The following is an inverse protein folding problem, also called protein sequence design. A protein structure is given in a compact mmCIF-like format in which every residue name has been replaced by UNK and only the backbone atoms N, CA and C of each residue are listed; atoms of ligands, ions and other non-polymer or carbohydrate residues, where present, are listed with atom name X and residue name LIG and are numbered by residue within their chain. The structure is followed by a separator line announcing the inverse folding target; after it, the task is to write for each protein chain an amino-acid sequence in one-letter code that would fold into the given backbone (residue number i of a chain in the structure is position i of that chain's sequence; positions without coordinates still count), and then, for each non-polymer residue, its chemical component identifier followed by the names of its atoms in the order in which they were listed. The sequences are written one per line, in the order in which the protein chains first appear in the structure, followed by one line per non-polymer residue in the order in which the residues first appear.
data_IF_820908791621
#
_entry.id   IF_820908791621
#
_cell.length_a   1.000
_cell.length_b   1.000
_cell.length_c   1.000
_cell.angle_alpha   90.00
_cell.angle_beta   90.00
_cell.angle_gamma   90.00
#
_symmetry.space_group_name_H-M   'P 1'
#
loop_
_entity.id
_entity.type
_entity.pdbx_description
1 polymer ?
#
# COMPACT_ATOMS: atom_id res chain seq x y z
N UNK A 1 -15.16 -3.08 -16.57
CA UNK A 1 -14.04 -3.15 -16.08
C UNK A 1 -12.46 -3.60 -16.63
N UNK A 2 -12.58 -4.80 -17.46
CA UNK A 2 -11.25 -5.15 -17.96
C UNK A 2 -11.01 -4.31 -19.16
N UNK A 3 -11.63 -3.85 -19.75
CA UNK A 3 -11.15 -2.76 -20.47
C UNK A 3 -10.09 -1.46 -20.07
N UNK A 4 -10.87 -0.86 -18.82
CA UNK A 4 -10.10 -0.33 -17.82
C UNK A 4 -8.70 -0.42 -17.61
N UNK A 5 -8.82 -1.61 -16.78
CA UNK A 5 -7.75 -2.53 -16.24
C UNK A 5 -6.42 -2.59 -17.47
N UNK A 6 -6.45 -2.79 -18.83
CA UNK A 6 -6.03 -3.26 -20.05
C UNK A 6 -5.52 -1.71 -20.46
N UNK A 7 -6.24 -1.17 -20.56
CA UNK A 7 -5.80 0.73 -21.05
C UNK A 7 -4.87 0.91 -19.58
N UNK A 8 -4.91 0.91 -18.18
CA UNK A 8 -4.42 1.16 -17.44
C UNK A 8 -2.80 0.47 -17.09
N UNK A 9 -2.64 -0.41 -17.33
CA UNK A 9 -1.51 -1.87 -17.70
C UNK A 9 -0.66 -1.06 -19.12
N UNK A 10 -1.28 -0.72 -19.91
CA UNK A 10 -0.68 -0.23 -21.48
C UNK A 10 -0.07 0.48 -20.79
N UNK A 11 -0.56 2.19 -19.78
CA UNK A 11 0.05 3.52 -19.60
C UNK A 11 1.26 2.49 -18.65
N UNK A 12 1.33 1.88 -17.82
CA UNK A 12 1.96 2.06 -16.70
C UNK A 12 3.33 1.06 -17.66
N UNK A 13 3.27 0.19 -18.40
CA UNK A 13 4.05 -0.48 -19.66
C UNK A 13 4.81 0.54 -20.29
N UNK A 14 3.97 1.53 -20.79
CA UNK A 14 4.45 2.59 -21.90
C UNK A 14 5.80 3.95 -20.73
N UNK A 15 5.02 4.14 -19.47
CA UNK A 15 5.45 4.68 -18.71
C UNK A 15 6.39 4.17 -17.92
N UNK A 16 7.71 5.09 -17.67
CA UNK A 16 9.17 4.81 -17.27
C UNK A 16 8.60 4.90 -15.67
N UNK A 17 7.48 5.22 -14.98
CA UNK A 17 7.23 4.46 -13.50
C UNK A 17 6.90 3.34 -13.03
N UNK A 18 6.21 2.41 -13.98
CA UNK A 18 6.40 1.31 -14.39
C UNK A 18 7.44 0.82 -13.47
N UNK A 19 8.38 0.67 -14.63
CA UNK A 19 9.72 -0.12 -14.79
C UNK A 19 10.63 0.71 -13.30
N UNK A 20 10.38 1.37 -13.19
CA UNK A 20 11.19 2.61 -11.77
C UNK A 20 11.03 1.41 -10.77
N UNK A 21 9.31 1.48 -10.36
CA UNK A 21 8.79 0.70 -9.26
C UNK A 21 9.31 -0.57 -9.32
N UNK A 22 9.39 -1.52 -10.46
CA UNK A 22 9.28 -3.09 -10.40
C UNK A 22 10.84 -2.80 -9.84
N UNK A 23 11.99 -2.38 -10.93
CA UNK A 23 13.57 -2.33 -10.72
C UNK A 23 13.89 -1.75 -9.09
N UNK A 24 13.59 -0.98 -8.45
CA UNK A 24 13.79 -0.41 -7.69
C UNK A 24 12.98 -1.90 -6.29
N UNK A 25 11.58 -2.16 -6.01
CA UNK A 25 11.43 -2.70 -5.39
C UNK A 25 11.94 -4.09 -5.74
N UNK A 26 12.29 -4.55 -6.49
CA UNK A 26 13.58 -6.03 -6.50
C UNK A 26 14.93 -5.45 -5.75
N UNK A 27 15.13 -4.55 -6.70
CA UNK A 27 16.67 -4.11 -5.97
C UNK A 27 16.79 -3.68 -3.98
N UNK A 28 15.93 -3.35 -3.38
CA UNK A 28 15.47 -3.26 -2.50
C UNK A 28 15.56 -4.58 -1.18
N UNK A 29 14.38 -5.60 -2.19
CA UNK A 29 14.58 -7.15 -1.55
C UNK A 29 15.69 -7.68 -2.32
N UNK A 30 16.75 -7.48 -3.18
CA UNK A 30 17.64 -8.07 -3.53
C UNK A 30 18.83 -7.75 -2.09
N UNK A 31 18.83 -6.50 -2.25
CA UNK A 31 19.93 -6.11 -0.97
C UNK A 31 19.74 -6.57 -0.19
N UNK A 32 18.41 -6.78 0.85
CA UNK A 32 18.47 -7.04 2.10
C UNK A 32 18.36 -8.62 1.85
N UNK A 33 17.78 -9.61 1.37
CA UNK A 33 18.18 -10.55 0.91
C UNK A 33 19.71 -11.06 0.85
N UNK A 34 20.62 -10.18 0.13
CA UNK A 34 22.05 -10.27 0.07
C UNK A 34 22.78 -9.89 1.66
N UNK A 35 21.93 -9.31 2.50
CA UNK A 35 22.92 -8.71 3.40
C UNK A 35 22.19 -10.24 4.37
N UNK A 36 20.90 -10.20 4.49
CA UNK A 36 20.24 -11.21 5.70
C UNK A 36 20.26 -12.34 5.43
N UNK A 37 20.09 -13.02 4.38
CA UNK A 37 20.34 -14.40 3.97
C UNK A 37 21.98 -14.87 3.51
N UNK A 38 22.21 -14.09 2.77
CA UNK A 38 23.71 -14.52 2.31
C UNK A 38 24.94 -14.36 3.12
N UNK A 39 24.83 -13.36 3.92
CA UNK A 39 25.89 -12.42 4.68
C UNK A 39 25.54 -12.99 6.03
N UNK A 40 24.44 -12.78 6.79
CA UNK A 40 24.26 -13.58 7.88
C UNK A 40 23.97 -14.85 7.98
N UNK A 41 24.08 -15.69 6.87
CA UNK A 41 23.33 -17.18 6.65
C UNK A 41 22.16 -17.11 7.36
N UNK A 42 21.14 -16.53 7.79
CA UNK A 42 19.93 -16.61 8.08
C UNK A 42 18.97 -17.03 7.12
N UNK A 43 18.27 -18.18 7.43
CA UNK A 43 17.83 -19.06 6.60
C UNK A 43 16.23 -18.78 6.73
N UNK A 44 16.04 -17.58 7.45
CA UNK A 44 14.40 -17.02 7.60
C UNK A 44 14.17 -15.83 6.70
N UNK A 45 13.50 -16.40 5.86
CA UNK A 45 13.39 -15.27 4.58
C UNK A 45 12.07 -14.11 5.00
N UNK A 46 11.46 -14.50 6.13
CA UNK A 46 10.54 -14.02 6.72
C UNK A 46 10.57 -12.51 7.10
N UNK A 47 12.40 -12.26 7.69
CA UNK A 47 12.75 -11.46 8.06
C UNK A 47 13.16 -10.16 7.01
N UNK A 48 13.36 -10.91 5.71
CA UNK A 48 13.73 -9.75 4.57
C UNK A 48 12.43 -8.63 4.33
N UNK A 49 11.42 -9.45 4.46
CA UNK A 49 9.79 -8.90 4.07
C UNK A 49 9.70 -8.14 4.71
N UNK A 50 9.85 -8.33 6.40
CA UNK A 50 9.94 -7.61 7.38
C UNK A 50 10.19 -6.19 7.51
N UNK A 51 11.82 -6.36 7.25
CA UNK A 51 12.50 -4.92 6.71
C UNK A 51 12.19 -4.23 5.65
N UNK A 52 11.88 -5.02 4.28
CA UNK A 52 11.54 -3.86 3.44
C UNK A 52 9.93 -3.34 3.50
N UNK A 53 8.95 -4.09 4.78
CA UNK A 53 7.60 -3.62 4.86
C UNK A 53 7.74 -2.06 4.56
N UNK A 54 8.51 -1.28 4.95
CA UNK A 54 8.97 0.39 5.39
C UNK A 54 9.08 0.73 3.85
N UNK A 55 9.26 0.01 2.79
CA UNK A 55 8.99 0.67 0.97
C UNK A 55 7.83 0.92 0.76
N UNK A 56 6.72 0.26 0.97
CA UNK A 56 5.52 0.70 0.77
C UNK A 56 5.41 2.11 1.46
N UNK A 57 5.45 2.93 2.07
CA UNK A 57 5.53 3.87 2.88
C UNK A 57 6.14 4.78 1.57
N UNK A 58 7.00 5.02 0.85
CA UNK A 58 7.34 5.78 0.09
C UNK A 58 6.76 5.14 -1.60
N UNK A 59 6.58 3.85 -1.88
CA UNK A 59 6.39 3.61 -3.06
C UNK A 59 4.53 3.69 -3.74
N UNK A 60 3.99 3.24 -2.25
CA UNK A 60 2.09 2.92 -2.60
C UNK A 60 2.07 4.75 -2.60
N UNK A 61 2.19 5.23 -1.88
CA UNK A 61 1.87 6.95 -2.22
C UNK A 61 1.91 7.34 -4.20
N UNK A 62 3.43 7.11 -4.44
CA UNK A 62 4.48 7.60 -5.90
C UNK A 62 3.27 6.68 -6.87
N UNK A 63 3.12 5.68 -6.33
CA UNK A 63 1.96 4.89 -7.73
C UNK A 63 0.78 5.25 -7.74
N UNK A 64 0.00 5.45 -6.81
CA UNK A 64 -1.41 5.54 -6.49
C UNK A 64 -1.76 6.90 -6.85
N UNK A 65 -0.76 8.07 -6.20
CA UNK A 65 -1.13 9.46 -6.63
C UNK A 65 -1.77 10.17 -7.68
N UNK A 66 -1.22 9.30 -8.95
CA UNK A 66 -1.74 9.45 -10.59
C UNK A 66 -2.99 8.74 -11.00
N UNK A 67 -3.31 7.65 -10.19
CA UNK A 67 -4.44 6.93 -10.55
C UNK A 67 -5.83 7.59 -10.72
N UNK A 68 -5.84 8.39 -9.81
CA UNK A 68 -7.73 9.25 -10.18
C UNK A 68 -7.03 10.73 -9.68
N UNK A 69 -5.95 11.07 -9.27
CA UNK A 69 -6.24 12.65 -8.65
C UNK A 69 -5.85 13.53 -9.80
N UNK A 70 -4.63 12.95 -11.24
CA UNK A 70 -4.40 13.50 -12.32
C UNK A 70 -5.66 13.44 -13.27
N UNK A 71 -6.14 12.25 -13.31
CA UNK A 71 -7.22 12.47 -14.44
C UNK A 71 -8.22 13.77 -13.86
N UNK A 72 -8.42 13.77 -13.05
CA UNK A 72 -9.58 15.13 -12.29
C UNK A 72 -8.99 16.11 -12.25
N UNK A 73 -7.05 16.35 -12.14
CA UNK A 73 -6.68 17.59 -12.48
C UNK A 73 -6.75 18.07 -13.79
N UNK A 74 -6.75 17.05 -14.59
CA UNK A 74 -6.54 17.06 -16.51
C UNK A 74 -8.13 17.39 -16.68
N UNK A 75 -8.96 17.24 -15.77
CA UNK A 75 -10.79 17.44 -16.13
C UNK A 75 -11.29 16.18 -17.12
N UNK A 76 -10.29 15.43 -17.21
CA UNK A 76 -10.58 13.77 -18.25
C UNK A 76 -11.36 12.76 -17.45
N UNK A 77 -11.54 12.86 -16.55
CA UNK A 77 -12.89 12.42 -15.52
C UNK A 77 -13.87 12.46 -16.23
N UNK A 78 -14.33 13.79 -16.85
CA UNK A 78 -15.71 14.03 -17.43
C UNK A 78 -15.66 12.96 -19.11
N UNK A 79 -14.83 12.83 -19.33
CA UNK A 79 -14.67 12.03 -20.73
C UNK A 79 -15.34 10.62 -20.38
N UNK A 80 -14.68 10.06 -19.12
CA UNK A 80 -14.74 8.88 -18.87
C UNK A 80 -16.07 8.73 -18.04
N UNK A 81 -16.97 9.79 -17.39
CA UNK A 81 -17.94 9.64 -17.07
C UNK A 81 -19.27 9.83 -18.19
N UNK A 82 -19.03 9.78 -19.17
CA UNK A 82 -19.77 10.25 -20.74
C UNK A 82 -19.75 8.56 -21.10
N UNK A 83 -18.93 7.42 -21.04
CA UNK A 83 -19.19 6.70 -21.27
C UNK A 83 -20.26 5.58 -20.84
N UNK A 84 -20.48 4.74 -21.26
CA UNK A 84 -21.95 3.80 -20.29
C UNK A 84 -20.98 2.86 -19.50
N UNK A 85 -20.66 2.80 -18.57
CA UNK A 85 -19.65 2.37 -17.51
C UNK A 85 -20.07 2.72 -15.96
N UNK A 86 -20.55 2.02 -15.42
CA UNK A 86 -20.30 2.46 -13.71
C UNK A 86 -19.29 3.31 -13.24
N UNK A 87 -19.29 4.07 -12.44
CA UNK A 87 -17.83 4.56 -11.41
C UNK A 87 -17.31 3.57 -10.93
N UNK A 88 -18.02 2.21 -10.55
CA UNK A 88 -17.60 1.39 -9.89
C UNK A 88 -16.59 0.53 -10.40
N UNK A 89 -16.94 0.26 -11.80
CA UNK A 89 -16.23 -0.49 -13.06
C UNK A 89 -14.84 -0.05 -12.84
N UNK A 90 -15.06 1.80 -13.56
CA UNK A 90 -13.84 2.08 -13.23
C UNK A 90 -12.54 2.28 -12.16
N UNK A 91 -13.32 2.54 -11.18
CA UNK A 91 -12.17 2.71 -9.99
C UNK A 91 -11.91 1.42 -9.96
N UNK A 92 -13.13 0.25 -9.38
CA UNK A 92 -11.92 -1.35 -9.51
C UNK A 92 -11.25 -1.70 -10.37
N UNK A 93 -11.36 -1.05 -12.01
CA UNK A 93 -10.61 -2.02 -13.20
C UNK A 93 -8.95 -0.71 -12.75
N UNK A 94 -8.99 0.57 -12.06
CA UNK A 94 -7.85 1.41 -11.79
C UNK A 94 -6.76 0.66 -10.59
N UNK A 95 -7.56 0.38 -9.89
CA UNK A 95 -7.09 -0.32 -8.56
C UNK A 95 -6.59 -1.82 -9.25
N UNK A 96 -7.44 -2.69 -9.98
CA UNK A 96 -6.51 -3.72 -10.42
C UNK A 96 -5.32 -3.74 -11.23
N UNK A 97 -5.71 -2.57 -12.02
CA UNK A 97 -4.19 -2.23 -12.76
C UNK A 97 -2.81 -2.52 -11.98
N UNK A 98 -3.02 -1.61 -10.92
CA UNK A 98 -1.65 -1.19 -9.74
C UNK A 98 -1.46 -2.60 -9.55
N UNK A 99 -2.72 -3.41 -8.83
CA UNK A 99 -2.48 -4.40 -8.00
C UNK A 99 -1.40 -5.67 -9.20
N UNK A 100 -2.08 -5.97 -10.40
CA UNK A 100 -1.43 -6.47 -11.59
C UNK A 100 0.18 -6.15 -11.43
N UNK A 101 0.03 -4.86 -11.59
CA UNK A 101 1.70 -3.93 -11.73
C UNK A 101 2.56 -4.48 -10.55
N UNK A 102 1.89 -4.50 -8.82
CA UNK A 102 3.06 -4.65 -8.38
C UNK A 102 2.73 -6.68 -8.11
N UNK A 103 2.23 -7.32 -8.53
CA UNK A 103 1.65 -8.91 -8.34
C UNK A 103 2.99 -8.96 -9.49
N UNK A 104 3.93 -8.52 -10.77
CA UNK A 104 4.65 -8.72 -11.09
C UNK A 104 6.43 -8.76 -10.40
N UNK A 105 6.93 -7.79 -9.48
CA UNK A 105 7.83 -8.21 -8.84
C UNK A 105 7.48 -9.65 -7.65
N UNK A 106 6.31 -9.07 -7.03
CA UNK A 106 5.80 -10.39 -5.95
C UNK A 106 5.99 -12.02 -6.77
N UNK A 107 5.69 -11.82 -8.20
CA UNK A 107 6.21 -13.43 -8.37
C UNK A 107 7.97 -13.85 -8.81
N UNK A 108 8.69 -12.59 -9.10
CA UNK A 108 10.18 -12.70 -9.08
C UNK A 108 10.40 -12.73 -7.48
N UNK A 109 10.13 -12.66 -6.86
CA UNK A 109 10.55 -12.72 -5.43
C UNK A 109 10.41 -14.16 -4.61
N UNK A 110 8.96 -14.47 -5.12
CA UNK A 110 8.85 -16.21 -5.28
C UNK A 110 10.18 -16.89 -5.27
N UNK A 111 10.82 -16.72 -6.06
CA UNK A 111 11.97 -17.35 -6.46
C UNK A 111 13.14 -17.93 -5.17
N UNK A 112 12.72 -15.99 -4.50
CA UNK A 112 14.49 -16.38 -3.74
C UNK A 112 14.08 -17.32 -2.23
N UNK A 113 13.09 -17.97 -1.99
CA UNK A 113 13.00 -18.83 -1.11
C UNK A 113 13.70 -20.13 -1.69
N UNK A 114 13.67 -20.87 -2.84
CA UNK A 114 13.79 -21.79 -3.54
C UNK A 114 15.53 -21.51 -3.84
N UNK A 115 15.90 -19.96 -4.01
CA UNK A 115 17.68 -20.02 -3.91
C UNK A 115 18.22 -20.57 -2.45
N UNK A 116 17.40 -20.11 -1.72
CA UNK A 116 17.97 -20.24 -0.13
C UNK A 116 18.27 -21.83 0.32
N UNK A 117 17.18 -22.56 -0.37
CA UNK A 117 17.63 -24.34 -0.35
C UNK A 117 18.46 -24.84 -0.57
N UNK A 118 18.95 -23.77 -1.79
CA UNK A 118 20.68 -24.40 -1.80
C UNK A 118 21.54 -24.40 -1.32
N UNK A 119 21.33 -23.39 0.14
CA UNK A 119 22.63 -22.92 0.31
C UNK A 119 22.59 -23.88 2.21
N UNK A 120 20.86 -23.82 2.72
CA UNK A 120 20.70 -24.55 3.73
C UNK A 120 19.03 -25.11 4.02
N UNK A 121 18.63 -25.73 5.13
CA UNK A 121 17.48 -25.57 5.32
C UNK A 121 16.44 -24.59 5.78
N UNK A 122 15.76 -24.92 4.86
CA UNK A 122 14.28 -23.78 5.08
C UNK A 122 12.95 -24.39 5.40
N UNK A 123 12.33 -23.34 6.01
CA UNK A 123 10.42 -23.52 6.20
C UNK A 123 10.15 -23.47 4.80
N UNK A 124 10.08 -23.93 3.83
CA UNK A 124 9.35 -23.25 2.55
C UNK A 124 7.75 -22.76 2.90
N UNK A 125 7.39 -23.82 4.10
CA UNK A 125 5.70 -23.25 3.75
C UNK A 125 5.56 -21.69 4.99
N UNK A 126 6.93 -21.43 5.51
CA UNK A 126 6.56 -20.48 6.74
C UNK A 126 6.90 -18.87 5.10
N UNK A 127 7.87 -19.62 4.42
CA UNK A 127 8.70 -18.55 3.76
C UNK A 127 7.22 -18.02 2.96
N UNK A 128 6.60 -19.19 2.07
CA UNK A 128 5.26 -18.20 0.78
C UNK A 128 4.60 -18.10 1.83
N UNK A 129 3.94 -18.64 2.96
CA UNK A 129 3.00 -17.78 4.13
C UNK A 129 3.47 -16.18 4.06
N UNK A 130 4.93 -16.43 4.47
CA UNK A 130 5.00 -14.62 4.59
C UNK A 130 4.83 -14.34 2.81
N UNK A 131 5.51 -14.59 1.97
CA UNK A 131 5.52 -13.90 0.91
C UNK A 131 3.43 -13.27 0.67
N UNK A 132 2.88 -14.37 0.69
CA UNK A 132 1.31 -14.35 0.53
C UNK A 132 1.03 -13.20 2.19
N UNK A 133 1.44 -13.03 2.82
CA UNK A 133 0.98 -11.99 4.28
C UNK A 133 1.12 -10.35 3.24
N UNK A 134 2.48 -10.45 3.07
CA UNK A 134 3.36 -9.12 2.49
C UNK A 134 2.47 -8.84 1.40
N UNK A 135 2.24 -9.72 0.50
CA UNK A 135 1.32 -9.39 -0.77
C UNK A 135 -0.14 -8.69 -0.39
N UNK A 136 -0.60 -9.15 0.37
CA UNK A 136 -2.30 -8.96 0.66
C UNK A 136 -2.17 -7.46 1.52
N UNK A 137 -0.84 -7.26 2.26
CA UNK A 137 -0.54 -5.97 3.40
C UNK A 137 -0.33 -5.05 2.23
N UNK A 138 0.27 -5.41 0.91
CA UNK A 138 0.59 -4.63 -0.42
C UNK A 138 -0.38 -4.15 -0.99
N UNK A 139 -1.43 -5.22 -1.45
CA UNK A 139 -3.00 -5.03 -2.15
C UNK A 139 -3.88 -3.84 -1.04
N UNK A 140 -3.44 -3.99 0.21
CA UNK A 140 -4.40 -3.39 1.39
C UNK A 140 -3.87 -1.46 1.32
N UNK A 141 -2.86 -1.72 1.49
CA UNK A 141 -2.11 -0.58 1.24
C UNK A 141 -1.95 0.25 0.13
N UNK A 142 -2.25 -0.43 -1.39
CA UNK A 142 -2.77 0.41 -2.36
C UNK A 142 -3.79 0.93 -2.26
N UNK A 143 -5.31 -0.08 -2.01
CA UNK A 143 -6.54 0.61 -1.67
C UNK A 143 -6.70 2.04 -0.57
N UNK A 144 -5.51 1.69 0.56
CA UNK A 144 -5.87 3.33 0.94
C UNK A 144 -5.23 4.06 0.11
N UNK A 145 -4.35 4.29 -0.55
CA UNK A 145 -3.76 4.94 -1.45
C UNK A 145 -4.86 6.06 -2.84
N UNK A 146 -5.46 4.32 -3.57
CA UNK A 146 -6.93 4.60 -4.38
C UNK A 146 -7.91 5.64 -4.20
N UNK A 147 -8.08 5.33 -2.69
CA UNK A 147 -8.85 6.10 -2.12
C UNK A 147 -8.95 7.21 -1.66
N UNK A 148 -7.25 7.84 -1.30
CA UNK A 148 -7.13 9.15 -1.30
C UNK A 148 -7.01 10.10 -2.40
N UNK A 149 -6.25 9.02 -3.58
CA UNK A 149 -6.58 9.53 -5.01
C UNK A 149 -7.29 9.94 -5.52
N UNK A 150 -8.71 9.23 -5.03
CA UNK A 150 -10.29 9.09 -5.54
C UNK A 150 -10.64 10.79 -4.78
N UNK A 151 -10.69 10.96 -3.87
CA UNK A 151 -11.01 12.26 -2.63
C UNK A 151 -10.29 13.87 -3.21
N UNK A 152 -9.09 13.53 -3.60
CA UNK A 152 -8.41 14.83 -4.04
C UNK A 152 -8.10 15.03 -5.53
N UNK A 153 -7.80 16.26 -5.88
CA UNK A 153 -7.83 16.63 -7.25
C UNK A 153 -6.47 16.90 -7.20
N UNK A 154 -5.61 16.93 -6.52
CA UNK A 154 -3.65 17.40 -6.89
C UNK A 154 -3.06 16.14 -6.36
N UNK A 155 -2.56 15.67 -7.42
CA UNK A 155 -1.84 13.88 -7.33
C UNK A 155 -0.45 14.12 -6.27
N UNK A 156 0.11 15.74 -5.69
CA UNK A 156 0.77 15.88 -4.43
C UNK A 156 -0.09 15.63 -2.84
N UNK A 157 -1.04 16.22 -2.89
CA UNK A 157 -1.90 15.99 -1.79
C UNK A 157 -2.20 15.07 -1.45
N UNK A 158 -2.69 13.62 -2.74
CA UNK A 158 -2.91 12.57 -2.31
C UNK A 158 -1.73 11.62 -1.93
N UNK A 159 -0.69 12.05 -2.60
CA UNK A 159 0.71 11.37 -2.03
C UNK A 159 0.72 11.67 -0.45
N UNK A 160 1.11 12.90 -0.08
CA UNK A 160 1.22 13.01 1.19
C UNK A 160 0.11 12.72 2.17
N UNK A 161 -1.15 12.30 1.47
CA UNK A 161 -2.29 11.97 2.83
C UNK A 161 -1.68 10.77 2.99
N UNK A 162 -1.65 9.96 1.56
CA UNK A 162 -1.69 8.45 1.62
C UNK A 162 0.07 8.12 2.70
N UNK A 163 0.78 8.72 2.31
CA UNK A 163 1.75 8.63 3.16
C UNK A 163 1.74 8.85 4.68
N UNK A 164 1.58 9.87 5.07
CA UNK A 164 1.12 9.85 6.15
C UNK A 164 0.34 8.92 6.80
N UNK A 165 -0.94 8.24 6.36
CA UNK A 165 -1.37 7.20 6.73
C UNK A 165 -1.48 5.77 6.94
N UNK A 166 -0.11 5.81 5.90
CA UNK A 166 0.30 4.52 5.92
C UNK A 166 1.80 4.61 7.38
N UNK A 167 2.00 5.72 7.53
CA UNK A 167 3.22 6.23 8.11
C UNK A 167 2.63 5.76 9.74
N UNK A 168 1.34 6.05 9.93
CA UNK A 168 0.51 6.08 11.12
C UNK A 168 0.57 4.75 11.47
N UNK A 169 0.24 3.89 10.25
CA UNK A 169 -0.39 2.29 10.48
C UNK A 169 0.91 1.69 10.55
N UNK A 170 2.00 1.96 9.75
CA UNK A 170 3.23 1.46 10.19
C UNK A 170 3.99 1.47 11.40
N UNK A 171 4.02 3.00 12.23
CA UNK A 171 4.03 3.06 13.81
C UNK A 171 3.62 2.54 14.65
N UNK A 172 1.84 2.34 14.26
CA UNK A 172 0.97 1.70 15.20
C UNK A 172 1.63 0.40 15.85
N UNK A 173 2.53 -0.35 15.18
CA UNK A 173 3.31 -1.55 15.96
C UNK A 173 4.33 -0.82 17.02
N UNK A 174 4.86 -0.17 16.68
CA UNK A 174 5.68 0.70 17.50
C UNK A 174 5.46 1.23 19.03
N UNK A 175 4.00 1.80 18.40
CA UNK A 175 3.39 2.87 19.50
C UNK A 175 2.77 1.80 20.67
N UNK A 176 1.74 0.95 20.20
CA UNK A 176 1.23 -0.10 20.84
C UNK A 176 2.05 -0.94 21.93
N UNK A 177 3.82 -1.54 20.86
CA UNK A 177 4.52 -2.06 22.38
C UNK A 177 5.09 -0.52 23.52
N UNK A 178 4.79 0.70 23.51
CA UNK A 178 4.97 1.69 24.24
C UNK A 178 4.26 2.21 25.47
N UNK A 179 2.69 1.93 24.72
CA UNK A 179 1.93 1.82 25.56
C UNK A 179 1.09 0.57 26.64
N UNK A 180 1.37 0.78 27.28
CA UNK A 180 1.49 -0.55 29.16
C UNK A 180 -0.05 -0.90 28.66
N UNK A 181 -0.01 -2.46 29.11
CA UNK A 181 -0.33 -2.91 28.70
C UNK A 181 -1.97 -3.24 29.19
N UNK A 182 -2.38 -2.01 30.25
CA UNK A 182 -3.72 -1.82 30.69
C UNK A 182 -4.51 -1.33 29.62
N UNK A 183 -5.82 -2.19 29.51
CA UNK A 183 -7.19 -1.87 28.31
C UNK A 183 -7.40 -0.31 28.21
N UNK A 184 -7.49 0.09 29.05
CA UNK A 184 -8.14 1.80 29.49
C UNK A 184 -6.81 2.67 28.37
N UNK A 185 -5.17 2.13 28.89
CA UNK A 185 -4.09 2.78 28.07
C UNK A 185 -4.01 2.76 26.47
N UNK A 186 -4.18 1.86 26.24
CA UNK A 186 -4.30 1.39 25.00
C UNK A 186 -5.55 1.37 24.23
N UNK A 187 -7.14 1.98 24.57
CA UNK A 187 -7.87 2.38 24.05
C UNK A 187 -7.65 4.03 23.74
N UNK A 188 -7.23 4.84 24.87
CA UNK A 188 -7.15 6.20 25.14
C UNK A 188 -5.84 6.53 23.64
N UNK A 189 -4.85 5.94 23.85
CA UNK A 189 -4.05 6.33 23.15
C UNK A 189 -4.47 5.79 21.70
N UNK A 190 -5.26 5.09 21.10
CA UNK A 190 -5.35 5.02 19.76
C UNK A 190 -6.56 6.17 19.62
N UNK A 191 -7.52 6.04 20.39
CA UNK A 191 -8.33 6.99 20.15
C UNK A 191 -7.83 8.51 20.06
N UNK A 192 -6.95 8.57 20.77
CA UNK A 192 -6.13 10.61 20.04
C UNK A 192 -5.68 10.45 18.47
N UNK A 193 -4.62 8.94 18.38
CA UNK A 193 -4.16 8.94 16.99
C UNK A 193 -5.52 8.69 16.31
N UNK A 194 -6.66 8.63 16.40
CA UNK A 194 -7.57 8.52 15.08
C UNK A 194 -8.10 9.69 15.36
N UNK A 195 -8.17 10.58 16.11
CA UNK A 195 -8.37 12.01 16.66
C UNK A 195 -7.49 12.88 15.50
N UNK A 196 -6.71 12.98 15.72
CA UNK A 196 -5.86 13.71 15.45
C UNK A 196 -5.83 13.27 13.74
N UNK A 197 -5.57 11.98 13.53
CA UNK A 197 -6.00 11.56 11.52
C UNK A 197 -7.19 12.47 11.12
N UNK A 198 -8.19 12.51 12.09
CA UNK A 198 -9.26 13.20 11.70
C UNK A 198 -9.07 14.97 11.36
N UNK A 199 -8.45 15.47 12.75
CA UNK A 199 -8.38 16.28 12.43
C UNK A 199 -7.83 17.10 11.48
N UNK A 200 -6.47 16.14 11.06
CA UNK A 200 -5.68 16.42 9.94
C UNK A 200 -6.88 16.53 8.44
N UNK A 201 -7.30 15.53 8.29
CA UNK A 201 -8.12 15.12 6.95
C UNK A 201 -9.30 16.07 7.06
N UNK A 202 -9.95 16.89 8.43
CA UNK A 202 -10.75 17.75 8.34
C UNK A 202 -10.06 18.72 7.93
N UNK A 203 -9.61 19.26 8.14
CA UNK A 203 -8.20 20.60 7.53
C UNK A 203 -8.10 20.69 6.43
N UNK A 204 -8.02 19.43 5.78
CA UNK A 204 -7.50 19.40 4.53
C UNK A 204 -9.10 19.58 3.48
N UNK A 205 -9.93 18.61 3.67
CA UNK A 205 -10.61 18.28 2.83
C UNK A 205 -12.45 19.43 3.07
N UNK A 206 -12.11 19.84 4.65
CA UNK A 206 -13.44 20.86 4.75
C UNK A 206 -14.60 20.25 4.91
N UNK A 207 -14.98 18.79 4.69
CA UNK A 207 -16.07 18.30 4.82
C UNK A 207 -16.26 17.48 5.71
N UNK A 208 -17.18 17.29 6.93
CA UNK A 208 -17.15 16.70 8.28
C UNK A 208 -17.73 15.12 7.98
N UNK A 209 -18.58 15.31 7.04
CA UNK A 209 -19.33 14.09 6.72
C UNK A 209 -18.44 12.64 6.26
N UNK A 210 -17.58 13.54 5.35
CA UNK A 210 -16.32 12.44 5.24
C UNK A 210 -15.52 11.85 6.18
N UNK A 211 -15.14 12.75 6.86
CA UNK A 211 -14.25 12.58 8.51
C UNK A 211 -14.83 11.66 9.64
N UNK A 212 -16.10 11.78 9.38
CA UNK A 212 -16.58 10.87 10.39
C UNK A 212 -16.84 9.77 10.28
N UNK A 213 -17.19 9.53 8.88
CA UNK A 213 -17.58 8.43 8.05
C UNK A 213 -15.93 7.19 8.12
N UNK A 214 -15.21 7.71 8.04
CA UNK A 214 -13.75 7.50 7.71
C UNK A 214 -13.71 7.21 9.12
N UNK A 215 -13.38 7.54 10.22
CA UNK A 215 -13.58 7.98 11.40
C UNK A 215 -14.20 6.24 12.40
N UNK A 216 -15.19 6.19 12.01
CA UNK A 216 -16.16 5.52 12.47
C UNK A 216 -15.70 3.60 11.60
N UNK A 217 -15.65 3.61 10.67
CA UNK A 217 -14.64 2.56 9.92
C UNK A 217 -13.67 2.35 10.63
N UNK A 218 -12.43 3.34 11.24
CA UNK A 218 -11.31 2.87 11.80
C UNK A 218 -11.38 2.50 12.85
N UNK A 219 -12.27 2.96 14.18
CA UNK A 219 -12.81 2.31 15.38
C UNK A 219 -13.57 0.87 15.19
N UNK A 220 -14.16 0.35 14.00
CA UNK A 220 -15.13 -1.03 13.89
C UNK A 220 -13.74 -1.57 13.73
N UNK A 221 -12.53 -1.39 13.02
CA UNK A 221 -11.66 -2.26 12.04
C UNK A 221 -10.44 -2.83 13.41
N UNK A 222 -10.57 -1.03 14.36
CA UNK A 222 -10.35 -1.39 15.43
C UNK A 222 -10.43 -2.70 16.66
N UNK A 223 -11.91 -2.62 16.86
CA UNK A 223 -12.32 -3.23 17.66
C UNK A 223 -12.35 -5.02 17.65
N UNK A 224 -12.68 -4.91 16.01
CA UNK A 224 -12.41 -7.20 15.44
C UNK A 224 -10.74 -7.13 15.49
#
# INVERSE_FOLDING_TARGET
MIAVCRKELRSYRISMIGYVFIAFMLAVVSLYFSYQNLNLASPRFELVLQNVQFIFLVFVPILTMRVLAEEKKQKTDQLLLTLPMTVKDIVVGKYLAVVVLFTIPMLIICIYPLIITMFGTVNLPAAYFSILGFYLLGCANIAIGVFFSSVTENPVISAVMTFGTLLVCYLMNTIGKMVPNTAIASVSAFTVVIVLVMALVYNMIGNLKVVIGAGVLLEVALQV
#
